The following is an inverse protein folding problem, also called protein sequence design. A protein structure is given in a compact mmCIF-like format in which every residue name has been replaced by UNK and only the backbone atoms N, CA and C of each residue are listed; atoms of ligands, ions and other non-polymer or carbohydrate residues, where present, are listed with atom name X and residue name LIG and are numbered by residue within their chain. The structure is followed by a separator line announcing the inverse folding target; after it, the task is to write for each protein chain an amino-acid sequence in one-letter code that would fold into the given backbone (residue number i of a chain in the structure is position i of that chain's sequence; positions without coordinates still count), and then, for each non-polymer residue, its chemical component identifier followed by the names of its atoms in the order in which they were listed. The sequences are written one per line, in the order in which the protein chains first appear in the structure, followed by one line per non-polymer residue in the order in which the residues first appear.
data_IF_256349716576
#
_entry.id   IF_256349716576
#
_cell.length_a   1.000
_cell.length_b   1.000
_cell.length_c   1.000
_cell.angle_alpha   90.00
_cell.angle_beta   90.00
_cell.angle_gamma   90.00
#
_symmetry.space_group_name_H-M   'P 1'
#
loop_
_entity.id
_entity.type
_entity.pdbx_description
1 polymer ?
#
# COMPACT_ATOMS: atom_id res chain seq x y z
N UNK A 1 18.91 -10.33 -32.43
CA UNK A 1 17.75 -11.13 -32.37
C UNK A 1 18.51 -11.27 -30.52
N UNK A 2 17.50 -10.37 -29.80
CA UNK A 2 17.17 -10.50 -28.30
C UNK A 2 15.70 -10.66 -27.85
N UNK A 3 15.22 -11.88 -27.91
CA UNK A 3 13.95 -11.66 -27.61
C UNK A 3 14.19 -12.22 -25.59
N UNK A 4 14.46 -10.65 -25.14
CA UNK A 4 13.71 -10.24 -23.66
C UNK A 4 12.55 -10.54 -23.12
N UNK A 5 12.52 -11.41 -22.75
CA UNK A 5 11.03 -12.30 -22.27
C UNK A 5 10.05 -11.21 -21.39
N UNK A 6 9.22 -10.49 -22.14
CA UNK A 6 8.33 -9.53 -21.03
C UNK A 6 7.57 -10.57 -19.82
N UNK A 7 8.26 -10.51 -19.11
CA UNK A 7 7.34 -10.99 -17.79
C UNK A 7 6.65 -9.69 -17.44
N UNK A 8 5.26 -9.37 -17.70
CA UNK A 8 4.93 -8.50 -17.45
C UNK A 8 4.68 -7.70 -16.00
N UNK A 9 6.00 -6.80 -15.62
CA UNK A 9 6.22 -6.67 -14.65
C UNK A 9 5.46 -5.02 -14.21
N UNK A 10 4.08 -5.33 -13.62
CA UNK A 10 3.28 -4.33 -12.89
C UNK A 10 4.25 -3.23 -12.50
N UNK A 11 4.01 -2.08 -13.15
CA UNK A 11 5.50 -1.02 -12.92
C UNK A 11 4.70 -0.32 -11.27
N UNK A 12 5.57 -0.25 -10.33
CA UNK A 12 5.54 0.26 -9.33
C UNK A 12 6.22 1.83 -9.12
N UNK A 13 5.07 2.99 -9.33
CA UNK A 13 5.48 4.24 -9.46
C UNK A 13 5.72 4.91 -7.99
N UNK A 14 6.80 3.96 -6.88
CA UNK A 14 6.75 4.07 -5.82
C UNK A 14 8.27 3.98 -5.66
N UNK A 15 9.07 4.96 -5.08
CA UNK A 15 10.67 4.99 -4.43
C UNK A 15 10.79 4.01 -3.71
N UNK A 16 11.81 3.05 -4.37
CA UNK A 16 12.36 1.85 -3.03
C UNK A 16 11.91 2.47 -1.59
N UNK A 17 12.91 3.88 -1.21
CA UNK A 17 13.03 4.84 -0.08
C UNK A 17 11.77 5.10 0.60
N UNK A 18 10.42 5.38 -0.10
CA UNK A 18 9.41 5.89 0.26
C UNK A 18 8.64 4.28 0.72
N UNK A 19 8.81 3.12 -0.39
CA UNK A 19 7.97 1.93 0.08
C UNK A 19 8.80 1.19 0.88
N UNK A 20 10.40 1.26 1.60
CA UNK A 20 10.87 1.19 2.69
C UNK A 20 9.89 1.70 4.00
N UNK A 21 9.87 2.77 4.12
CA UNK A 21 9.37 4.03 4.80
C UNK A 21 7.72 3.87 5.08
N UNK A 22 7.30 3.18 4.21
CA UNK A 22 6.02 2.83 4.17
C UNK A 22 5.77 1.35 4.84
N UNK A 23 6.37 0.32 4.82
CA UNK A 23 6.65 -0.48 4.58
C UNK A 23 7.48 -0.76 6.35
N UNK A 24 7.85 -0.31 7.07
CA UNK A 24 8.24 -0.21 8.36
C UNK A 24 7.04 0.58 9.20
N UNK A 25 6.87 1.61 8.67
CA UNK A 25 5.42 2.41 9.21
C UNK A 25 4.23 1.86 9.55
N UNK A 26 3.96 0.64 8.76
CA UNK A 26 3.05 -0.24 8.62
C UNK A 26 3.43 -1.69 9.74
N UNK A 27 4.37 -2.01 9.36
CA UNK A 27 5.91 -2.72 10.51
C UNK A 27 5.44 -2.28 11.92
N UNK A 28 5.31 -0.86 12.18
CA UNK A 28 5.65 0.07 13.81
C UNK A 28 4.65 -0.22 14.26
N UNK A 29 3.37 0.04 13.52
CA UNK A 29 2.26 0.05 14.07
C UNK A 29 0.79 -0.97 13.79
N UNK A 30 1.06 -2.21 12.86
CA UNK A 30 0.05 -3.12 12.76
C UNK A 30 0.99 -4.02 12.78
N UNK A 31 2.08 -4.52 12.73
CA UNK A 31 2.72 -5.55 13.37
C UNK A 31 3.28 -6.06 11.39
N UNK A 32 3.40 -7.65 11.54
CA UNK A 32 4.06 -8.38 10.18
C UNK A 32 2.49 -8.83 8.96
N UNK A 33 2.01 -7.80 9.25
CA UNK A 33 0.78 -7.57 7.97
C UNK A 33 1.42 -7.68 6.45
N UNK A 34 0.38 -8.36 5.45
CA UNK A 34 0.58 -8.19 4.41
C UNK A 34 0.00 -6.78 4.01
N UNK A 35 0.86 -6.19 2.92
CA UNK A 35 0.73 -4.38 2.65
C UNK A 35 0.64 -4.66 0.89
N UNK A 36 -0.34 -3.99 0.45
CA UNK A 36 -0.27 -3.39 -1.08
C UNK A 36 -0.68 -2.35 -1.73
N UNK A 37 -0.02 -2.10 -2.48
CA UNK A 37 -0.37 -0.92 -3.20
C UNK A 37 -1.62 -0.98 -4.13
N UNK A 38 -2.43 0.13 -4.68
CA UNK A 38 -3.13 -0.18 -4.95
C UNK A 38 -3.49 1.20 -6.32
N UNK A 39 -4.50 1.26 -6.76
CA UNK A 39 -4.94 2.68 -7.22
C UNK A 39 -4.11 3.03 -7.88
N UNK A 40 -3.99 4.67 -8.05
CA UNK A 40 -3.53 5.41 -9.37
C UNK A 40 -1.86 4.57 -9.72
N UNK A 41 -1.12 4.50 -8.64
CA UNK A 41 0.12 4.44 -8.16
C UNK A 41 0.43 3.23 -8.96
N UNK A 42 -0.48 2.33 -9.39
CA UNK A 42 0.03 1.29 -10.26
C UNK A 42 -0.55 1.35 -12.04
N UNK A 43 -0.55 2.55 -11.83
CA UNK A 43 -1.27 2.76 -13.47
C UNK A 43 -0.41 3.72 -14.39
N UNK A 44 0.62 4.09 -15.27
CA UNK A 44 1.39 4.49 -15.96
C UNK A 44 0.61 5.90 -16.21
N UNK A 45 -0.24 6.13 -17.05
CA UNK A 45 -1.44 6.71 -17.68
C UNK A 45 -1.98 7.44 -16.56
N UNK A 46 -2.09 7.56 -15.55
CA UNK A 46 -2.36 8.63 -14.01
C UNK A 46 -1.25 9.38 -13.58
N UNK A 47 -1.34 10.29 -13.89
CA UNK A 47 -0.17 11.33 -13.03
C UNK A 47 -0.56 11.91 -11.85
N UNK A 48 0.51 12.03 -10.55
CA UNK A 48 -0.30 12.91 -9.56
C UNK A 48 -1.00 11.63 -8.54
N UNK A 49 -1.50 11.78 -7.97
CA UNK A 49 -2.59 11.33 -6.95
C UNK A 49 -1.78 10.63 -5.72
N UNK A 50 -3.07 10.42 -4.42
CA UNK A 50 -2.57 10.01 -2.99
C UNK A 50 -2.19 8.42 -3.38
N UNK A 51 -0.84 8.00 -2.33
CA UNK A 51 -0.42 6.54 -2.22
C UNK A 51 -2.06 5.37 -1.79
N UNK A 52 -2.65 4.45 -2.41
CA UNK A 52 -3.26 3.93 -2.11
C UNK A 52 -2.63 2.84 -1.34
N UNK A 53 -2.61 2.61 0.07
CA UNK A 53 -2.31 1.07 0.30
C UNK A 53 -3.32 0.34 1.26
N UNK A 54 -3.24 -0.88 0.87
CA UNK A 54 -4.27 -2.27 1.37
C UNK A 54 -3.23 -2.52 2.61
N UNK A 55 -3.92 -2.89 3.70
CA UNK A 55 -3.55 -3.73 4.58
C UNK A 55 -4.70 -4.72 4.84
N UNK A 56 -3.71 -5.94 4.59
CA UNK A 56 -4.20 -7.38 4.53
C UNK A 56 -4.46 -7.69 6.41
N UNK A 57 -5.46 -7.10 6.92
CA UNK A 57 -5.22 -7.70 8.41
C UNK A 57 -6.80 -7.93 8.78
N UNK A 58 -6.68 -8.83 10.28
CA UNK A 58 -7.86 -9.09 11.07
C UNK A 58 -8.46 -8.68 11.79
N UNK A 59 -7.79 -7.46 12.31
CA UNK A 59 -8.37 -6.71 13.39
C UNK A 59 -9.47 -6.25 13.24
N UNK A 60 -10.11 -5.26 14.26
CA UNK A 60 -11.24 -4.98 14.42
C UNK A 60 -11.21 -3.46 13.67
N UNK A 61 -12.54 -2.91 13.51
CA UNK A 61 -12.05 -1.14 13.11
C UNK A 61 -11.68 -0.32 13.76
N UNK A 62 -12.15 -0.10 14.72
CA UNK A 62 -11.66 0.18 15.77
C UNK A 62 -9.84 0.38 16.44
N UNK A 63 -9.84 -0.83 16.50
CA UNK A 63 -7.88 -1.23 16.64
C UNK A 63 -7.85 -0.57 15.10
N UNK A 64 -7.91 -0.66 13.94
CA UNK A 64 -7.33 -0.17 13.07
C UNK A 64 -7.29 0.83 12.74
N UNK A 65 -8.49 2.03 13.13
CA UNK A 65 -8.88 3.48 13.35
C UNK A 65 -7.36 4.06 14.05
N UNK A 66 -7.30 3.09 15.28
CA UNK A 66 -5.95 3.34 16.13
C UNK A 66 -4.72 3.47 15.79
N UNK A 67 -4.54 2.13 15.37
CA UNK A 67 -2.97 1.87 14.39
C UNK A 67 -2.83 2.90 13.26
N UNK A 68 -3.92 3.21 12.46
CA UNK A 68 -3.70 4.19 11.37
C UNK A 68 -3.38 5.36 11.86
N UNK A 69 -3.69 6.25 13.11
CA UNK A 69 -3.37 7.34 13.43
C UNK A 69 -1.85 6.75 14.14
N UNK A 70 -1.43 5.90 14.37
CA UNK A 70 0.05 5.58 15.07
C UNK A 70 1.14 5.40 13.54
N UNK A 71 0.20 4.90 12.61
CA UNK A 71 0.88 4.91 10.97
C UNK A 71 1.69 6.39 10.63
N UNK A 72 0.45 7.35 10.92
CA UNK A 72 0.59 8.54 10.35
C UNK A 72 1.45 9.40 11.03
N UNK A 73 1.68 9.17 12.36
CA UNK A 73 2.38 9.67 13.61
C UNK A 73 4.30 9.31 13.28
N UNK A 74 4.08 7.71 12.92
CA UNK A 74 5.89 7.17 12.43
C UNK A 74 6.26 8.35 10.74
N UNK A 75 5.11 8.26 10.08
CA UNK A 75 5.62 8.95 8.62
C UNK A 75 6.31 10.27 9.74
N UNK A 76 5.52 11.07 9.90
CA UNK A 76 5.74 12.33 10.25
C UNK A 76 7.16 12.71 11.16
N UNK A 77 7.11 11.60 11.94
CA UNK A 77 8.67 11.50 13.07
C UNK A 77 9.70 11.06 11.99
N UNK A 78 9.24 10.62 11.23
CA UNK A 78 10.43 9.77 10.02
C UNK A 78 10.74 11.34 8.93
N UNK A 79 10.17 11.85 9.34
CA UNK A 79 10.48 12.85 8.10
C UNK A 79 9.62 13.22 6.74
N UNK A 80 8.72 12.30 6.93
CA UNK A 80 7.43 12.48 5.91
C UNK A 80 6.22 12.54 6.06
N UNK A 81 6.05 13.72 5.19
CA UNK A 81 4.47 13.96 4.87
C UNK A 81 3.91 13.54 3.79
N UNK A 82 3.95 12.01 3.49
CA UNK A 82 3.34 11.37 2.63
C UNK A 82 1.77 11.58 2.77
N UNK A 83 0.91 11.86 1.70
CA UNK A 83 -0.50 11.42 0.89
C UNK A 83 -0.51 10.00 1.06
N UNK A 84 -0.81 9.11 1.95
CA UNK A 84 -1.08 7.49 1.98
C UNK A 84 -2.45 7.87 2.48
N UNK A 85 -3.46 7.13 1.81
CA UNK A 85 -4.66 6.64 2.17
C UNK A 85 -4.30 4.94 2.34
N UNK A 86 -5.00 4.45 3.77
CA UNK A 86 -4.96 3.45 3.95
C UNK A 86 -6.27 2.81 3.74
N UNK A 87 -6.45 1.74 3.55
CA UNK A 87 -7.73 0.63 3.64
C UNK A 87 -7.39 -0.12 4.04
N UNK A 88 -8.70 -1.20 4.75
CA UNK A 88 -8.23 -2.17 5.62
C UNK A 88 -8.66 -3.43 4.73
N UNK A 89 -8.26 -4.31 4.29
CA UNK A 89 -8.89 -5.19 3.92
C UNK A 89 -8.64 -6.27 4.69
N UNK A 90 -9.99 -6.86 4.37
CA UNK A 90 -10.62 -7.91 5.32
C UNK A 90 -11.64 -8.59 4.43
N UNK A 91 -12.40 -9.33 5.25
CA UNK A 91 -13.49 -10.22 5.18
C UNK A 91 -15.31 -9.17 4.67
N UNK A 92 -14.75 -8.19 5.46
CA UNK A 92 -16.09 -6.81 5.25
C UNK A 92 -16.00 -6.01 4.50
N UNK A 93 -14.90 -6.29 3.62
CA UNK A 93 -14.75 -4.93 2.50
C UNK A 93 -15.52 -5.10 1.60
N UNK A 94 -16.57 -3.67 1.21
CA UNK A 94 -17.24 -3.74 -0.16
C UNK A 94 -16.95 -4.35 -0.90
N UNK A 95 -17.68 -5.35 -1.88
CA UNK A 95 -17.27 -6.39 -3.09
C UNK A 95 -17.10 -5.39 -3.71
N UNK A 96 -17.39 -4.36 -4.25
CA UNK A 96 -17.13 -3.65 -5.49
C UNK A 96 -15.06 -2.94 -5.51
N UNK A 97 -15.70 -2.05 -4.22
CA UNK A 97 -14.16 -2.32 -3.91
C UNK A 97 -12.85 -3.07 -3.51
N UNK A 98 -13.43 -4.09 -2.82
CA UNK A 98 -12.40 -5.64 -3.38
C UNK A 98 -12.17 -5.88 -4.50
N UNK A 99 -13.03 -5.58 -5.54
CA UNK A 99 -12.52 -6.21 -6.79
C UNK A 99 -11.65 -5.16 -7.07
N UNK A 100 -12.04 -3.83 -7.13
CA UNK A 100 -10.80 -2.78 -7.31
C UNK A 100 -9.54 -3.06 -6.71
N UNK A 101 -9.51 -3.44 -5.84
CA UNK A 101 -8.34 -3.71 -5.02
C UNK A 101 -7.51 -5.04 -5.69
N UNK A 102 -8.27 -5.81 -5.61
CA UNK A 102 -8.02 -7.31 -6.23
C UNK A 102 -7.62 -7.50 -7.93
N UNK A 103 -8.05 -6.40 -8.53
CA UNK A 103 -7.36 -6.05 -9.96
C UNK A 103 -5.98 -5.89 -9.97
N UNK A 104 -5.83 -4.93 -9.33
CA UNK A 104 -4.42 -3.75 -9.85
C UNK A 104 -3.83 -3.92 -8.40
N UNK A 105 -3.76 -4.28 -7.44
CA UNK A 105 -2.69 -4.35 -6.62
C UNK A 105 -1.73 -5.32 -6.53
N UNK A 106 -0.51 -4.46 -6.55
CA UNK A 106 0.74 -5.63 -6.01
C UNK A 106 1.26 -5.40 -4.55
N UNK A 107 1.61 -6.76 -4.09
CA UNK A 107 2.39 -6.88 -2.99
C UNK A 107 3.50 -5.95 -2.76
N UNK A 108 4.27 -5.20 -1.79
CA UNK A 108 4.80 -4.16 -1.28
C UNK A 108 5.90 -5.51 -0.39
N UNK A 109 7.17 -5.65 -1.39
CA UNK A 109 8.18 -6.95 -0.22
C UNK A 109 9.02 -5.53 -0.20
N UNK A 110 10.38 -6.37 0.85
CA UNK A 110 11.62 -4.93 1.04
C UNK A 110 12.62 -5.36 -0.07
N UNK A 111 13.23 -4.31 -0.10
CA UNK A 111 13.68 -4.01 -1.62
C UNK A 111 15.40 -4.89 -0.87
#
# INVERSE_FOLDING_TARGET
MCKSILFGRRILRLPGRIKNTILQSVQNSFGLESVYLFGSRTNDTLLGGDIDIAIETSIDYESFRTKRAHFYSNLLRSGYNLKVDLVQYNSHIDVLFKKEIDSNKIKLEWN
#
